data_IF_079633390312
#
_entry.id   IF_079633390312
#
_cell.length_a   1.000
_cell.length_b   1.000
_cell.length_c   1.000
_cell.angle_alpha   90.00
_cell.angle_beta   90.00
_cell.angle_gamma   90.00
#
_symmetry.space_group_name_H-M   'P 1'
#
loop_
_entity.id
_entity.type
_entity.pdbx_description
1 polymer ?
#
# COMPACT_ATOMS: atom_id res chain seq x y z
N UNK A 1 -3.76 9.65 -18.82
CA UNK A 1 -3.57 10.19 -18.73
C UNK A 1 -4.03 11.43 -18.21
N UNK A 2 -3.34 11.65 -17.60
CA UNK A 2 -3.83 12.82 -17.16
C UNK A 2 -3.70 13.63 -17.93
N UNK A 3 -3.75 14.34 -17.76
CA UNK A 3 -3.86 15.28 -18.42
C UNK A 3 -3.25 15.98 -18.30
N UNK A 4 -3.11 16.66 -18.21
CA UNK A 4 -2.97 17.50 -18.08
C UNK A 4 -2.66 17.78 -17.20
N UNK A 5 -1.82 18.16 -17.50
CA UNK A 5 -1.10 18.48 -16.93
C UNK A 5 -0.91 17.91 -16.02
N UNK A 6 -0.05 18.36 -15.57
CA UNK A 6 0.48 17.93 -15.35
C UNK A 6 -0.04 17.54 -13.95
N UNK A 7 -0.19 16.56 -13.68
CA UNK A 7 -0.53 16.31 -12.10
C UNK A 7 -2.07 16.89 -11.68
N UNK A 8 -2.76 17.99 -12.14
CA UNK A 8 -4.13 18.04 -12.05
C UNK A 8 -4.81 17.43 -12.29
N UNK A 9 -5.82 16.99 -11.88
CA UNK A 9 -7.09 15.91 -12.65
C UNK A 9 -8.40 17.21 -11.99
N UNK A 10 -9.20 17.53 -13.80
CA UNK A 10 -10.60 18.33 -13.16
C UNK A 10 -11.63 16.80 -13.07
N UNK A 11 -12.16 17.29 -12.37
CA UNK A 11 -13.94 16.77 -12.06
C UNK A 11 -14.90 18.38 -12.62
N UNK A 12 -15.81 17.99 -12.25
CA UNK A 12 -17.02 19.01 -12.52
C UNK A 12 -16.72 20.05 -11.89
N UNK A 13 -16.13 20.51 -10.76
CA UNK A 13 -16.32 21.24 -9.50
C UNK A 13 -15.01 21.81 -8.84
N UNK A 14 -13.69 20.62 -9.36
CA UNK A 14 -12.85 20.98 -8.67
C UNK A 14 -11.53 20.11 -8.75
N UNK A 15 -10.66 20.81 -8.23
CA UNK A 15 -8.90 20.39 -9.10
C UNK A 15 -8.43 20.00 -7.75
N UNK A 16 -7.80 18.92 -7.73
CA UNK A 16 -7.20 18.41 -6.63
C UNK A 16 -6.31 17.02 -6.49
N UNK A 17 -4.84 17.09 -6.11
CA UNK A 17 -4.62 15.74 -5.46
C UNK A 17 -4.42 15.74 -3.93
N UNK A 18 -3.93 14.85 -3.49
CA UNK A 18 -4.59 14.62 -2.01
C UNK A 18 -3.19 13.73 -2.09
N UNK A 19 -2.60 13.59 -1.09
CA UNK A 19 -1.82 12.18 -0.78
C UNK A 19 -1.80 11.47 0.53
N UNK A 20 -1.35 10.50 0.60
CA UNK A 20 -1.44 9.50 1.91
C UNK A 20 -0.56 8.29 1.83
N UNK A 21 -0.29 8.27 3.61
CA UNK A 21 0.44 7.47 3.66
C UNK A 21 -0.11 6.18 4.06
N UNK A 22 0.01 5.00 3.42
CA UNK A 22 -0.14 4.08 3.43
C UNK A 22 0.89 3.06 4.01
N UNK A 23 0.32 2.08 5.70
CA UNK A 23 1.30 1.32 6.01
C UNK A 23 0.58 -0.06 6.20
N UNK A 24 0.95 -1.08 5.81
CA UNK A 24 0.25 -2.59 6.30
C UNK A 24 1.17 -4.06 6.80
N UNK A 25 1.35 -4.69 7.12
CA UNK A 25 2.22 -5.69 7.75
C UNK A 25 1.10 -6.98 6.95
N UNK A 26 2.13 -8.01 6.83
CA UNK A 26 1.73 -9.13 6.34
C UNK A 26 1.06 -9.88 7.63
N UNK A 27 0.69 -11.12 7.53
CA UNK A 27 -0.31 -11.85 8.48
C UNK A 27 1.19 -12.03 9.51
N UNK A 28 0.14 -12.48 10.54
CA UNK A 28 1.06 -12.45 11.63
C UNK A 28 2.36 -11.57 11.91
N UNK A 29 2.40 -10.19 10.55
CA UNK A 29 3.71 -9.81 11.37
C UNK A 29 4.17 -11.15 10.41
N UNK A 30 4.44 -11.67 9.75
CA UNK A 30 5.87 -12.82 8.84
C UNK A 30 6.76 -11.80 8.42
N UNK A 31 7.50 -12.31 8.53
CA UNK A 31 9.19 -11.57 7.92
C UNK A 31 9.09 -11.93 6.41
N UNK A 32 8.26 -11.60 5.16
CA UNK A 32 8.61 -12.58 4.53
C UNK A 32 8.43 -11.91 2.97
N UNK A 33 8.76 -10.56 3.24
CA UNK A 33 8.88 -9.89 2.13
C UNK A 33 10.68 -9.30 2.12
N UNK A 34 11.35 -10.62 1.43
CA UNK A 34 12.61 -10.40 1.20
C UNK A 34 12.73 -11.24 -0.08
N UNK A 35 14.14 -10.92 -0.37
CA UNK A 35 14.73 -11.34 -2.09
C UNK A 35 13.69 -11.21 -3.22
N UNK A 36 13.11 -12.19 -4.01
CA UNK A 36 12.54 -11.92 -4.96
C UNK A 36 10.93 -11.77 -4.55
N UNK A 37 10.62 -12.78 -3.59
CA UNK A 37 9.10 -11.82 -3.57
C UNK A 37 8.98 -9.70 -3.37
N UNK A 38 10.26 -9.68 -2.51
CA UNK A 38 10.17 -8.23 -2.33
C UNK A 38 10.26 -6.96 -3.74
N UNK A 39 11.01 -8.03 -4.49
CA UNK A 39 11.42 -7.44 -5.77
C UNK A 39 9.99 -7.38 -6.33
N UNK A 40 9.41 -8.45 -6.33
CA UNK A 40 7.88 -8.67 -7.41
C UNK A 40 7.30 -7.59 -6.79
N UNK A 41 7.08 -7.70 -5.39
CA UNK A 41 6.12 -6.40 -4.76
C UNK A 41 6.53 -5.47 -4.97
N UNK A 42 7.42 -5.11 -5.04
CA UNK A 42 7.85 -3.31 -5.41
C UNK A 42 6.72 -2.98 -6.68
N UNK A 43 7.56 -4.30 -7.84
CA UNK A 43 6.43 -4.38 -9.68
C UNK A 43 5.29 -4.31 -8.94
N UNK A 44 4.75 -4.69 -8.76
CA UNK A 44 3.16 -4.87 -8.28
C UNK A 44 2.71 -3.81 -7.77
N UNK A 45 3.39 -3.18 -6.79
CA UNK A 45 2.61 -1.91 -6.42
C UNK A 45 2.85 -0.81 -7.30
N UNK A 46 4.06 -1.01 -8.05
CA UNK A 46 4.09 0.38 -9.05
C UNK A 46 2.91 0.15 -10.34
N UNK A 47 2.82 -1.41 -10.48
CA UNK A 47 1.42 -1.06 -11.59
C UNK A 47 0.27 -0.86 -11.03
N UNK A 48 0.19 -1.01 -9.67
CA UNK A 48 -1.43 -0.95 -9.11
C UNK A 48 -1.37 0.87 -9.30
N UNK A 49 -0.51 1.27 -9.19
CA UNK A 49 -0.57 3.00 -9.13
C UNK A 49 -0.58 3.28 -10.55
N UNK A 50 0.39 2.61 -11.48
CA UNK A 50 -0.20 3.20 -12.66
C UNK A 50 -1.60 2.68 -13.41
N UNK A 51 -2.29 1.85 -12.96
CA UNK A 51 -3.49 1.89 -13.40
C UNK A 51 -4.64 2.26 -13.07
N UNK A 52 -4.68 2.90 -11.92
CA UNK A 52 -4.88 3.60 -11.23
C UNK A 52 -4.86 5.02 -11.77
N UNK A 53 -4.20 5.15 -12.16
CA UNK A 53 -3.58 6.87 -12.23
C UNK A 53 -2.83 7.28 -11.00
N UNK A 54 -2.07 6.74 -10.17
CA UNK A 54 -2.12 7.11 -8.73
C UNK A 54 -0.28 7.06 -9.23
N UNK A 55 -0.09 8.33 -7.99
CA UNK A 55 1.93 8.27 -8.21
C UNK A 55 2.21 7.81 -6.97
N UNK A 56 3.05 6.87 -6.92
CA UNK A 56 4.30 6.98 -5.69
C UNK A 56 5.39 7.46 -5.30
N UNK A 57 5.03 8.64 -4.69
CA UNK A 57 5.92 9.29 -4.10
C UNK A 57 7.07 8.66 -3.29
N UNK A 58 6.91 7.66 -2.59
CA UNK A 58 7.81 7.16 -1.66
C UNK A 58 7.19 5.72 -1.73
N UNK A 59 8.58 4.98 -1.43
CA UNK A 59 7.78 3.11 -0.95
C UNK A 59 9.27 2.51 -0.25
N UNK A 60 8.37 2.22 0.73
CA UNK A 60 9.48 1.58 1.83
C UNK A 60 8.81 -0.16 1.85
N UNK A 61 9.61 -1.14 1.67
CA UNK A 61 9.42 -2.31 1.77
C UNK A 61 10.67 -3.27 2.59
N UNK A 62 9.90 -2.95 4.19
CA UNK A 62 10.65 -4.21 5.00
C UNK A 62 10.23 -5.02 4.76
N UNK A 63 11.18 -5.93 5.56
CA UNK A 63 10.84 -7.49 5.82
C UNK A 63 9.62 -7.95 5.85
N UNK A 64 8.78 -7.14 7.17
CA UNK A 64 7.57 -7.22 7.61
C UNK A 64 6.66 -6.12 7.98
N UNK A 65 6.98 -5.27 6.78
CA UNK A 65 5.77 -3.75 6.34
C UNK A 65 6.18 -3.58 5.11
N UNK A 66 4.69 -2.94 4.45
CA UNK A 66 5.14 -1.51 3.56
C UNK A 66 4.51 -0.33 3.80
N UNK A 67 5.44 0.56 3.57
CA UNK A 67 5.34 2.10 3.45
C UNK A 67 5.33 2.68 2.61
N UNK A 68 4.02 2.82 2.04
CA UNK A 68 4.00 3.70 0.77
C UNK A 68 3.60 5.42 1.45
N UNK A 69 3.53 6.50 0.17
CA UNK A 69 3.23 7.27 0.29
C UNK A 69 2.45 7.93 -1.49
N UNK A 70 1.40 7.69 -1.42
CA UNK A 70 0.77 7.92 -2.64
C UNK A 70 -0.28 8.87 -2.92
N UNK A 71 0.03 9.55 -3.82
CA UNK A 71 -0.55 10.84 -4.86
C UNK A 71 -1.86 10.26 -5.31
N UNK A 72 -3.31 10.71 -5.21
CA UNK A 72 -4.22 10.31 -6.06
C UNK A 72 -5.49 11.22 -6.08
N UNK A 73 -6.42 11.22 -6.93
CA UNK A 73 -7.45 12.09 -6.77
C UNK A 73 -8.39 12.30 -5.46
N UNK A 74 -8.42 12.89 -5.20
CA UNK A 74 -8.82 13.28 -3.75
C UNK A 74 -10.86 13.00 -3.72
N UNK A 75 -11.15 12.39 -5.07
CA UNK A 75 -12.33 11.85 -5.25
C UNK A 75 -12.39 10.56 -4.76
N UNK A 76 -11.08 9.47 -4.57
CA UNK A 76 -11.17 8.54 -4.36
C UNK A 76 -11.10 8.14 -2.67
N UNK A 77 -11.53 7.02 -2.45
CA UNK A 77 -11.85 6.55 -1.31
C UNK A 77 -10.30 6.30 -0.22
N UNK A 78 -10.13 6.51 0.51
CA UNK A 78 -8.55 5.95 1.01
C UNK A 78 -8.56 4.24 1.26
N UNK A 79 -9.96 3.80 1.61
CA UNK A 79 -10.00 2.56 1.95
C UNK A 79 -10.23 1.98 0.21
N UNK A 80 -10.23 2.61 -0.95
CA UNK A 80 -9.92 1.60 -1.94
C UNK A 80 -8.87 1.44 -2.79
N UNK A 81 -8.18 2.37 -1.94
CA UNK A 81 -6.56 2.39 -2.61
C UNK A 81 -5.81 1.79 -1.94
N UNK A 82 -6.30 1.39 -0.84
CA UNK A 82 -5.60 0.24 0.39
C UNK A 82 -6.13 -0.85 -0.52
N UNK A 83 -7.36 -1.15 -0.88
CA UNK A 83 -7.73 -2.36 -1.06
C UNK A 83 -7.07 -2.75 -2.52
N UNK A 84 -6.76 -1.75 -3.48
CA UNK A 84 -6.03 -1.88 -4.44
C UNK A 84 -5.16 -2.89 -4.44
N UNK A 85 -4.35 -1.91 -3.64
CA UNK A 85 -2.43 -2.32 -3.45
C UNK A 85 -2.46 -3.43 -2.99
N UNK A 86 -3.53 -3.86 -1.82
CA UNK A 86 -3.50 -4.85 -1.12
C UNK A 86 -3.67 -6.25 -1.79
N UNK A 87 -4.85 -6.35 -2.42
CA UNK A 87 -5.80 -6.96 -3.00
C UNK A 87 -5.19 -7.85 -4.33
N UNK A 88 -4.48 -6.91 -5.25
CA UNK A 88 -3.81 -7.29 -5.98
C UNK A 88 -2.45 -8.03 -5.69
N UNK A 89 -1.61 -7.77 -4.58
CA UNK A 89 -0.50 -7.86 -4.26
C UNK A 89 -0.59 -9.11 -3.66
N UNK A 90 -1.41 -9.24 -2.80
CA UNK A 90 -2.07 -10.58 -2.30
C UNK A 90 -1.80 -11.83 -3.20
N UNK A 91 -3.14 -11.22 -4.37
CA UNK A 91 -3.32 -12.23 -5.14
C UNK A 91 -1.84 -12.70 -6.34
N UNK A 92 -1.42 -12.05 -7.09
CA UNK A 92 -0.44 -12.33 -7.33
C UNK A 92 0.75 -12.74 -6.71
N UNK A 93 1.62 -12.10 -5.69
CA UNK A 93 2.19 -12.63 -4.97
C UNK A 93 1.92 -14.32 -4.56
N UNK A 94 0.59 -14.74 -4.03
CA UNK A 94 0.51 -15.92 -3.86
C UNK A 94 0.39 -16.56 -4.81
N UNK A 95 0.28 -16.21 -5.88
CA UNK A 95 0.15 -17.09 -7.13
C UNK A 95 1.58 -18.09 -7.87
N UNK A 96 2.40 -16.50 -7.29
CA UNK A 96 4.20 -16.85 -8.09
C UNK A 96 4.72 -17.61 -7.04
N UNK A 97 4.47 -17.12 -5.84
CA UNK A 97 5.47 -17.75 -4.62
C UNK A 97 4.72 -18.91 -3.84
N UNK A 98 4.34 -19.95 -3.96
CA UNK A 98 3.29 -21.08 -3.32
C UNK A 98 3.21 -20.83 -1.97
N UNK A 99 4.94 -20.88 -1.86
CA UNK A 99 5.09 -20.90 0.10
C UNK A 99 4.11 -19.92 0.67
N UNK A 100 3.83 -18.60 0.02
CA UNK A 100 3.06 -17.36 1.22
C UNK A 100 1.63 -18.26 1.16
N UNK A 101 1.09 -19.50 0.67
CA UNK A 101 -0.44 -19.93 0.88
C UNK A 101 -0.42 -20.52 1.87
N UNK A 102 1.19 -20.84 2.98
CA UNK A 102 0.95 -21.23 3.98
C UNK A 102 0.24 -20.49 4.53
N UNK A 103 0.21 -19.21 4.57
CA UNK A 103 -0.49 -18.26 5.41
C UNK A 103 -1.97 -17.76 4.78
N UNK A 104 -3.17 -18.13 6.05
CA UNK A 104 -4.19 -17.89 5.55
C UNK A 104 -5.16 -16.72 4.26
N UNK A 105 -4.15 -15.93 4.53
CA UNK A 105 -4.15 -14.51 4.06
C UNK A 105 -2.83 -13.84 4.01
N UNK A 106 -1.86 -13.35 2.95
CA UNK A 106 -0.91 -12.35 2.44
C UNK A 106 -1.19 -11.58 3.70
N UNK A 107 -1.68 -10.52 3.62
CA UNK A 107 -1.88 -9.45 4.26
C UNK A 107 -2.88 -9.49 5.98
N UNK A 108 -2.49 -9.26 6.51
CA UNK A 108 -3.53 -8.54 8.08
C UNK A 108 -4.97 -7.14 7.56
N UNK A 109 -5.77 -7.89 7.74
CA UNK A 109 -6.91 -7.13 7.22
C UNK A 109 -6.90 -4.92 7.24
N UNK A 110 -6.15 -4.96 8.64
CA UNK A 110 -6.27 -3.12 8.65
C UNK A 110 -4.91 -3.01 7.77
N UNK A 111 -5.26 -1.57 8.09
CA UNK A 111 -3.69 -1.16 7.46
C UNK A 111 -3.88 0.57 8.17
N UNK A 112 -2.58 0.98 8.32
CA UNK A 112 -2.38 2.46 9.34
C UNK A 112 -2.68 3.64 7.58
N UNK A 113 -3.21 4.98 7.70
CA UNK A 113 -2.97 5.94 6.94
C UNK A 113 -3.23 7.07 7.31
N UNK A 114 -2.57 7.98 7.20
CA UNK A 114 -2.30 9.66 7.32
C UNK A 114 -2.33 10.32 6.12
N UNK A 115 -2.94 11.35 6.29
CA UNK A 115 -3.22 12.06 5.16
C UNK A 115 -2.73 13.39 5.01
N UNK A 116 -1.84 13.55 6.24
CA UNK A 116 -1.11 15.30 6.26
C UNK A 116 0.25 15.48 6.66
N UNK A 117 0.68 15.62 6.05
CA UNK A 117 2.36 16.04 6.94
C UNK A 117 3.07 14.60 6.63
N UNK A 118 4.35 15.05 7.69
CA UNK A 118 4.77 13.49 7.62
C UNK A 118 4.32 12.82 8.72
N UNK A 119 4.55 11.45 8.43
CA UNK A 119 4.56 10.51 9.95
C UNK A 119 5.05 10.18 10.89
N UNK A 120 5.11 10.00 12.27
CA UNK A 120 6.59 10.11 12.78
C UNK A 120 7.12 8.49 12.72
N UNK A 121 8.35 8.37 12.51
CA UNK A 121 8.40 6.69 13.05
C UNK A 121 7.86 5.82 13.81
N UNK A 122 7.65 6.95 14.75
CA UNK A 122 7.27 6.34 16.11
C UNK A 122 5.46 5.43 16.03
N UNK A 123 4.90 6.43 14.92
CA UNK A 123 3.48 6.37 14.77
C UNK A 123 3.18 4.61 13.93
N UNK A 124 4.62 4.82 13.16
CA UNK A 124 4.56 3.65 12.17
C UNK A 124 4.52 2.24 13.12
N UNK A 125 6.04 2.69 14.06
CA UNK A 125 6.23 1.49 14.82
C UNK A 125 4.89 1.00 15.53
N UNK A 126 4.29 1.64 16.43
CA UNK A 126 3.21 1.77 16.85
C UNK A 126 2.19 0.82 16.35
N UNK A 127 1.86 0.89 15.02
CA UNK A 127 0.73 0.43 14.27
C UNK A 127 1.53 -1.19 14.23
N UNK A 128 3.01 -1.00 13.74
CA UNK A 128 3.67 -2.62 13.58
C UNK A 128 3.54 -3.36 14.73
N UNK A 129 3.86 -2.52 16.01
CA UNK A 129 4.25 -3.73 16.65
C UNK A 129 2.71 -3.76 17.57
N UNK A 130 0.97 -3.42 17.26
CA UNK A 130 -0.06 -3.56 17.73
C UNK A 130 -0.18 -4.92 17.71
N UNK A 131 -0.01 -5.74 19.38
CA UNK A 131 -0.33 -7.42 19.24
C UNK A 131 -1.88 -7.46 18.45
N UNK A 132 -2.83 -6.99 18.39
CA UNK A 132 -3.87 -7.08 17.58
C UNK A 132 -3.32 -7.77 16.34
N UNK A 133 -3.08 -7.51 15.50
CA UNK A 133 -2.09 -7.32 14.49
C UNK A 133 -1.89 -9.42 14.22
N UNK A 134 -1.32 -9.81 15.84
CA UNK A 134 -0.72 -11.20 15.73
C UNK A 134 -2.12 -12.13 16.26
N UNK A 135 -3.13 -11.86 16.20
CA UNK A 135 -4.25 -12.84 16.71
C UNK A 135 -4.85 -13.85 16.24
N UNK A 136 -4.60 -13.57 14.79
CA UNK A 136 -5.29 -13.78 13.36
C UNK A 136 -4.45 -15.33 12.89
#
# INVERSE_FOLDING_TARGET
MRKDSVGYRHNNHSVGLATVHLVWIPKRRKPVLKGDIRTRLSEILESVAVDNGWIIKAKEIASDHVHLLVEYDENTAICDIARAFKGRSSKLLRDEFPELKKLPSLWTRSYFYHTSGKVSTAKVMEYINDPHHERH
#
